data_IF_416048407474
#
_entry.id   IF_416048407474
#
_cell.length_a   1.000
_cell.length_b   1.000
_cell.length_c   1.000
_cell.angle_alpha   90.00
_cell.angle_beta   90.00
_cell.angle_gamma   90.00
#
_symmetry.space_group_name_H-M   'P 1'
#
loop_
_entity.id
_entity.type
_entity.pdbx_description
1 polymer ?
#
# COMPACT_ATOMS: atom_id res chain seq x y z
N UNK A 1 24.54 -29.84 51.69
CA UNK A 1 25.86 -29.29 52.95
C UNK A 1 26.72 -28.29 51.72
N UNK A 2 27.98 -27.35 52.01
CA UNK A 2 27.85 -26.32 51.04
C UNK A 2 29.49 -26.28 50.28
N UNK A 3 29.64 -25.03 49.40
CA UNK A 3 29.41 -23.58 49.72
C UNK A 3 29.80 -23.38 48.72
N UNK A 4 28.53 -22.01 48.82
CA UNK A 4 29.29 -20.80 47.99
C UNK A 4 30.78 -20.46 48.29
N UNK A 5 31.18 -19.63 47.07
CA UNK A 5 32.29 -18.48 47.74
C UNK A 5 32.20 -17.38 46.51
N UNK A 6 31.68 -16.91 47.56
CA UNK A 6 31.42 -14.83 47.30
C UNK A 6 33.07 -14.49 47.29
N UNK A 7 33.51 -13.34 46.33
CA UNK A 7 34.75 -12.58 45.77
C UNK A 7 34.24 -11.24 45.85
N UNK A 8 34.80 -10.48 47.02
CA UNK A 8 34.09 -9.23 47.58
C UNK A 8 35.42 -8.33 47.16
N UNK A 9 34.98 -7.04 46.69
CA UNK A 9 35.31 -5.62 46.81
C UNK A 9 36.84 -5.11 46.50
N UNK A 10 37.00 -3.86 46.55
CA UNK A 10 37.47 -2.75 46.37
C UNK A 10 38.68 -2.68 44.65
N UNK A 11 38.22 -1.46 44.49
CA UNK A 11 37.86 -0.21 44.58
C UNK A 11 38.91 1.35 43.76
N UNK A 12 37.98 2.10 43.60
CA UNK A 12 37.84 3.49 43.70
C UNK A 12 39.96 3.86 43.38
N UNK A 13 39.46 5.48 42.40
CA UNK A 13 39.44 6.53 42.68
C UNK A 13 39.43 7.11 41.17
N UNK A 14 39.47 8.43 41.21
CA UNK A 14 39.44 9.66 40.09
C UNK A 14 40.72 10.36 40.71
N UNK A 15 41.34 11.09 39.68
CA UNK A 15 41.18 12.55 39.59
C UNK A 15 40.89 12.79 37.76
N UNK A 16 40.12 13.96 37.28
CA UNK A 16 40.22 15.49 37.59
C UNK A 16 41.29 16.25 36.71
N UNK A 17 41.22 16.92 35.95
CA UNK A 17 42.41 17.87 35.28
C UNK A 17 41.70 18.55 33.92
N UNK A 18 41.18 19.68 34.19
CA UNK A 18 41.07 21.19 33.48
C UNK A 18 42.11 21.84 34.03
N UNK A 19 42.48 23.40 32.41
CA UNK A 19 41.89 23.62 31.75
C UNK A 19 42.35 24.76 30.81
N UNK A 20 42.12 25.42 29.80
CA UNK A 20 42.56 26.33 29.21
C UNK A 20 43.11 26.87 27.56
N UNK A 21 43.03 27.48 26.54
CA UNK A 21 42.61 28.71 26.63
C UNK A 21 42.12 29.24 25.31
N UNK A 22 41.57 30.69 24.92
CA UNK A 22 41.04 31.75 24.49
C UNK A 22 42.35 31.82 22.85
N UNK A 23 41.71 32.15 22.00
CA UNK A 23 40.86 33.37 21.14
C UNK A 23 41.00 33.43 20.21
N UNK A 24 40.02 35.03 19.34
CA UNK A 24 39.92 35.31 18.39
C UNK A 24 40.80 36.10 17.76
N UNK A 25 39.82 36.00 16.29
CA UNK A 25 40.38 36.91 15.03
C UNK A 25 39.49 37.03 13.38
N UNK A 26 39.06 38.05 12.65
CA UNK A 26 38.55 39.04 12.83
C UNK A 26 37.63 39.49 11.75
N UNK A 27 36.76 40.51 11.42
CA UNK A 27 35.74 41.19 10.46
C UNK A 27 35.82 40.89 8.88
N UNK A 28 35.12 41.28 8.35
CA UNK A 28 35.22 41.86 6.72
C UNK A 28 33.49 41.61 6.31
N UNK A 29 32.39 42.39 6.69
CA UNK A 29 31.80 43.49 5.46
C UNK A 29 32.45 43.29 4.11
N UNK A 30 31.34 43.73 2.79
CA UNK A 30 30.25 44.32 3.33
C UNK A 30 29.43 43.95 1.58
N UNK A 31 28.00 44.06 2.17
CA UNK A 31 27.05 45.66 0.90
C UNK A 31 26.45 45.15 -0.39
N UNK A 32 25.16 45.45 -0.45
CA UNK A 32 24.76 45.55 -1.78
C UNK A 32 24.52 45.07 -3.06
N UNK A 33 23.33 44.77 -3.43
CA UNK A 33 22.60 45.20 -4.36
C UNK A 33 21.24 45.57 -4.09
N UNK A 34 20.58 46.64 -4.63
CA UNK A 34 19.29 46.57 -4.75
C UNK A 34 18.65 46.46 -6.59
N UNK A 35 17.71 46.30 -6.57
CA UNK A 35 16.33 46.60 -7.55
C UNK A 35 16.73 45.94 -8.96
N UNK A 36 15.91 45.53 -9.42
CA UNK A 36 14.57 46.02 -10.79
C UNK A 36 13.28 45.36 -10.68
N UNK A 37 12.79 46.47 -10.93
CA UNK A 37 11.36 46.08 -11.10
C UNK A 37 11.23 46.20 -12.15
N UNK A 38 9.79 44.98 -12.81
CA UNK A 38 9.05 44.88 -13.62
C UNK A 38 8.25 43.93 -14.26
N UNK A 39 6.89 44.58 -13.84
CA UNK A 39 5.57 43.52 -14.84
C UNK A 39 5.22 43.92 -16.15
N UNK A 40 4.65 43.90 -16.92
CA UNK A 40 3.01 44.68 -16.83
C UNK A 40 2.01 43.41 -17.60
N UNK A 41 0.80 43.46 -17.03
CA UNK A 41 -0.62 43.39 -17.99
C UNK A 41 -0.68 42.17 -18.00
N UNK A 42 -1.75 41.50 -17.45
CA UNK A 42 -3.19 41.79 -18.01
C UNK A 42 -3.57 40.95 -19.46
N UNK A 43 -4.42 40.52 -19.65
CA UNK A 43 -5.47 40.74 -20.58
C UNK A 43 -7.00 39.69 -19.98
N UNK A 44 -7.84 40.56 -19.63
CA UNK A 44 -8.98 40.03 -20.03
C UNK A 44 -9.84 39.70 -20.59
N UNK A 45 -11.12 38.40 -20.47
CA UNK A 45 -11.86 38.15 -21.28
C UNK A 45 -13.10 37.11 -20.05
N UNK A 46 -14.07 37.95 -19.83
CA UNK A 46 -15.10 37.09 -19.35
C UNK A 46 -16.46 36.69 -20.48
N UNK A 47 -17.62 36.69 -20.22
CA UNK A 47 -18.10 35.24 -19.43
C UNK A 47 -19.21 34.81 -20.50
N UNK A 48 -19.90 33.06 -20.14
CA UNK A 48 -21.04 32.69 -20.20
C UNK A 48 -21.10 31.14 -19.36
N UNK A 49 -22.31 30.56 -18.16
CA UNK A 49 -23.43 30.85 -18.30
C UNK A 49 -24.31 30.55 -19.02
N UNK A 50 -25.19 29.28 -18.11
CA UNK A 50 -26.37 28.62 -18.10
C UNK A 50 -26.39 27.50 -17.51
N UNK A 51 -26.67 26.63 -16.18
CA UNK A 51 -28.30 26.77 -16.00
C UNK A 51 -29.54 25.88 -16.33
N UNK A 52 -30.21 25.65 -15.43
CA UNK A 52 -31.31 24.78 -15.78
C UNK A 52 -30.70 23.74 -14.46
N UNK A 53 -31.27 23.05 -13.03
CA UNK A 53 -32.79 23.46 -12.97
C UNK A 53 -33.75 22.59 -13.25
N UNK A 54 -34.31 22.05 -11.98
CA UNK A 54 -35.70 21.04 -11.77
C UNK A 54 -35.09 19.69 -10.91
N UNK A 55 -35.58 19.51 -9.64
CA UNK A 55 -36.80 18.99 -9.16
C UNK A 55 -36.98 17.52 -9.80
N UNK A 56 -37.57 16.46 -8.53
CA UNK A 56 -38.37 16.27 -7.99
C UNK A 56 -37.54 15.83 -6.52
N UNK A 57 -38.45 16.38 -5.19
CA UNK A 57 -38.21 15.14 -3.88
C UNK A 57 -39.60 14.40 -3.43
N UNK A 58 -38.97 13.56 -2.81
CA UNK A 58 -40.20 12.79 -2.31
C UNK A 58 -40.65 11.03 -2.31
N UNK A 59 -41.07 9.93 -1.44
CA UNK A 59 -41.40 9.98 -0.02
C UNK A 59 -40.41 8.94 0.30
N UNK A 60 -39.83 8.76 1.86
CA UNK A 60 -40.49 7.72 2.80
C UNK A 60 -40.31 6.02 2.29
N UNK A 61 -39.75 5.15 2.87
CA UNK A 61 -38.81 5.41 4.01
C UNK A 61 -38.87 3.82 4.99
N UNK A 62 -38.12 3.44 5.34
CA UNK A 62 -37.88 2.33 6.67
C UNK A 62 -38.78 1.07 6.57
N UNK A 63 -37.62 0.36 6.54
CA UNK A 63 -37.88 -1.26 6.48
C UNK A 63 -36.44 -2.56 7.19
N UNK A 64 -36.27 -2.32 8.74
CA UNK A 64 -34.96 -3.52 8.87
C UNK A 64 -35.36 -5.02 8.46
N UNK A 65 -34.22 -5.49 8.15
CA UNK A 65 -34.73 -7.06 8.03
C UNK A 65 -33.67 -7.85 7.94
N UNK A 66 -33.24 -8.69 9.27
CA UNK A 66 -31.96 -9.40 9.53
C UNK A 66 -32.02 -10.70 8.26
N UNK A 67 -30.62 -10.40 7.63
CA UNK A 67 -29.51 -11.81 7.16
C UNK A 67 -30.36 -13.27 6.59
N UNK A 68 -30.05 -13.29 5.51
CA UNK A 68 -29.87 -15.31 5.13
C UNK A 68 -28.83 -15.53 4.41
N UNK A 69 -27.88 -16.47 4.31
CA UNK A 69 -27.39 -17.39 3.77
C UNK A 69 -27.73 -17.62 2.44
N UNK A 70 -26.82 -16.82 1.89
CA UNK A 70 -26.76 -17.22 -0.11
C UNK A 70 -26.29 -19.17 -0.23
N UNK A 71 -27.99 -19.75 0.00
CA UNK A 71 -27.72 -20.81 -0.66
C UNK A 71 -27.97 -21.33 -2.02
N UNK A 72 -26.82 -21.46 -3.30
CA UNK A 72 -27.24 -21.56 -4.19
C UNK A 72 -28.26 -22.82 -3.93
N UNK A 73 -28.84 -23.01 -5.20
CA UNK A 73 -29.47 -24.12 -5.35
C UNK A 73 -30.78 -24.06 -6.98
N UNK A 74 -30.37 -24.86 -7.68
CA UNK A 74 -30.42 -24.75 -8.73
C UNK A 74 -31.92 -25.27 -8.58
N UNK A 75 -32.88 -24.77 -9.03
CA UNK A 75 -34.51 -25.12 -10.00
C UNK A 75 -35.06 -24.64 -10.45
N UNK A 76 -35.89 -25.26 -11.22
CA UNK A 76 -36.25 -25.96 -12.56
C UNK A 76 -37.37 -24.75 -13.32
N UNK A 77 -37.44 -24.71 -14.68
CA UNK A 77 -38.32 -24.64 -15.62
C UNK A 77 -39.38 -23.69 -14.83
N UNK A 78 -39.13 -22.20 -14.90
CA UNK A 78 -40.07 -21.41 -15.27
C UNK A 78 -39.18 -19.83 -16.14
N UNK A 79 -39.18 -18.64 -16.90
CA UNK A 79 -38.83 -17.73 -16.84
C UNK A 79 -38.96 -16.96 -16.09
N UNK A 80 -37.72 -16.95 -14.97
CA UNK A 80 -37.80 -15.85 -13.86
C UNK A 80 -37.89 -14.47 -14.43
N UNK A 81 -38.95 -13.88 -13.18
CA UNK A 81 -39.55 -12.53 -13.22
C UNK A 81 -38.39 -11.96 -13.61
N UNK A 82 -38.53 -10.92 -13.89
CA UNK A 82 -37.24 -9.36 -14.15
C UNK A 82 -37.12 -9.27 -12.76
N UNK A 83 -38.43 -8.80 -12.37
CA UNK A 83 -38.74 -8.04 -10.96
C UNK A 83 -37.36 -8.84 -9.97
N UNK A 84 -37.13 -10.43 -9.61
CA UNK A 84 -36.90 -11.27 -9.09
C UNK A 84 -34.92 -11.13 -9.57
N UNK A 85 -34.84 -10.79 -10.78
CA UNK A 85 -33.87 -11.08 -11.38
C UNK A 85 -32.97 -9.42 -10.88
N UNK A 86 -33.95 -8.52 -11.40
CA UNK A 86 -33.49 -6.93 -10.78
C UNK A 86 -32.78 -6.49 -9.19
N UNK A 87 -34.24 -7.50 -8.37
CA UNK A 87 -33.65 -7.65 -6.71
C UNK A 87 -32.23 -8.28 -6.60
N UNK A 88 -32.18 -9.50 -7.30
CA UNK A 88 -30.59 -10.08 -7.06
C UNK A 88 -29.77 -9.51 -7.92
N UNK A 89 -29.72 -8.28 -8.85
CA UNK A 89 -28.76 -7.86 -9.15
C UNK A 89 -28.40 -6.72 -8.61
N UNK A 90 -29.32 -6.29 -7.91
CA UNK A 90 -29.17 -5.01 -6.69
C UNK A 90 -28.52 -6.09 -5.16
N UNK A 91 -28.90 -7.16 -4.89
CA UNK A 91 -28.21 -7.34 -3.56
C UNK A 91 -26.83 -8.00 -4.25
N UNK A 92 -26.21 -8.31 -5.44
CA UNK A 92 -24.97 -8.79 -6.10
C UNK A 92 -24.54 -6.72 -6.06
N UNK A 93 -24.80 -5.86 -6.29
CA UNK A 93 -24.57 -4.81 -6.73
C UNK A 93 -24.21 -3.71 -4.74
N UNK A 94 -25.02 -4.34 -3.87
CA UNK A 94 -24.84 -3.98 -2.03
C UNK A 94 -23.63 -5.01 -2.26
N UNK A 95 -23.47 -6.05 -2.20
CA UNK A 95 -22.83 -6.98 -1.65
C UNK A 95 -21.21 -6.86 -1.94
N UNK A 96 -20.51 -5.79 -2.99
CA UNK A 96 -19.38 -5.49 -3.01
C UNK A 96 -18.94 -4.71 -4.39
N UNK A 97 -18.27 -3.91 -4.14
CA UNK A 97 -17.65 -2.97 -5.60
C UNK A 97 -16.94 -3.62 -6.31
N UNK A 98 -16.78 -4.90 -6.48
CA UNK A 98 -16.90 -5.76 -7.56
C UNK A 98 -18.01 -5.94 -8.10
N UNK A 99 -19.19 -6.21 -7.99
CA UNK A 99 -20.32 -6.81 -8.21
C UNK A 99 -21.20 -5.32 -8.77
N UNK A 100 -20.74 -4.11 -8.51
CA UNK A 100 -21.33 -3.10 -9.47
C UNK A 100 -20.24 -3.16 -10.22
N UNK A 101 -18.88 -2.87 -10.54
CA UNK A 101 -18.11 -2.60 -11.58
C UNK A 101 -18.36 -4.04 -12.81
N UNK A 102 -18.21 -5.01 -12.11
CA UNK A 102 -18.83 -6.19 -13.18
C UNK A 102 -19.85 -5.84 -13.75
N UNK A 103 -21.19 -5.16 -13.19
CA UNK A 103 -22.65 -4.97 -13.94
C UNK A 103 -22.18 -3.47 -14.75
N UNK A 104 -21.48 -3.00 -14.17
CA UNK A 104 -20.95 -2.02 -15.46
C UNK A 104 -20.22 -1.84 -16.49
N UNK A 105 -19.50 -3.17 -16.34
CA UNK A 105 -18.37 -3.85 -17.65
C UNK A 105 -19.15 -4.17 -18.07
N UNK A 106 -20.66 -5.03 -18.31
CA UNK A 106 -21.54 -5.52 -18.82
C UNK A 106 -21.95 -4.77 -19.48
N UNK A 107 -22.94 -4.03 -18.44
CA UNK A 107 -23.61 -2.82 -19.48
C UNK A 107 -22.74 -2.27 -20.43
N UNK A 108 -21.99 -1.76 -20.13
CA UNK A 108 -21.33 -0.44 -21.52
C UNK A 108 -20.50 -1.74 -22.54
N UNK A 109 -20.13 -2.50 -22.36
CA UNK A 109 -20.15 -3.99 -23.31
C UNK A 109 -20.92 -4.56 -24.42
N UNK A 110 -22.18 -5.16 -23.57
CA UNK A 110 -23.73 -5.42 -23.85
C UNK A 110 -25.02 -5.06 -23.82
N UNK A 111 -24.63 -3.85 -23.12
CA UNK A 111 -26.10 -3.23 -22.79
C UNK A 111 -26.46 -1.97 -22.97
N UNK A 112 -25.84 -1.27 -24.22
CA UNK A 112 -25.42 -0.17 -24.17
C UNK A 112 -25.36 0.94 -23.43
N UNK A 113 -24.37 0.89 -22.27
CA UNK A 113 -23.96 1.41 -21.18
C UNK A 113 -25.48 2.35 -20.44
N UNK A 114 -26.42 1.39 -20.67
CA UNK A 114 -27.77 1.68 -19.64
C UNK A 114 -27.64 0.73 -18.51
N UNK A 115 -27.08 1.55 -17.11
CA UNK A 115 -26.66 0.77 -16.25
C UNK A 115 -27.56 0.33 -14.87
N UNK A 116 -28.84 0.90 -15.45
CA UNK A 116 -30.19 0.84 -14.55
C UNK A 116 -30.91 -0.49 -14.85
N UNK A 117 -30.75 -1.54 -13.61
CA UNK A 117 -31.26 -3.15 -14.14
C UNK A 117 -32.55 -3.33 -14.24
N UNK A 118 -33.28 -1.94 -13.64
CA UNK A 118 -34.98 -2.27 -14.62
C UNK A 118 -34.99 -2.16 -15.72
N UNK A 119 -34.28 -0.94 -16.45
CA UNK A 119 -34.16 -0.89 -18.21
C UNK A 119 -33.55 -2.11 -19.14
N UNK A 120 -33.49 -3.06 -18.36
CA UNK A 120 -33.25 -4.35 -19.26
C UNK A 120 -34.58 -5.31 -19.07
N UNK A 121 -34.34 -6.34 -20.30
CA UNK A 121 -34.96 -7.21 -20.57
C UNK A 121 -34.74 -8.64 -19.81
N UNK A 122 -35.39 -9.79 -19.16
CA UNK A 122 -35.12 -11.03 -18.42
C UNK A 122 -33.93 -11.39 -18.75
N UNK A 123 -33.89 -12.11 -20.04
CA UNK A 123 -33.13 -12.92 -21.05
C UNK A 123 -31.71 -11.65 -20.84
N UNK A 124 -31.60 -10.61 -20.73
CA UNK A 124 -30.31 -9.77 -20.46
C UNK A 124 -29.46 -9.83 -18.88
N UNK A 125 -30.43 -10.31 -17.76
CA UNK A 125 -29.99 -9.96 -16.34
C UNK A 125 -29.90 -11.55 -16.24
N UNK A 126 -30.72 -12.50 -16.98
CA UNK A 126 -29.84 -14.04 -17.12
C UNK A 126 -29.06 -14.40 -17.65
N UNK A 127 -28.86 -13.87 -18.99
CA UNK A 127 -26.96 -13.72 -19.30
C UNK A 127 -25.97 -13.15 -18.55
N UNK A 128 -26.28 -12.43 -17.99
CA UNK A 128 -25.21 -11.26 -16.86
C UNK A 128 -25.00 -12.53 -15.85
N UNK A 129 -25.74 -13.30 -15.25
CA UNK A 129 -25.46 -14.06 -13.89
C UNK A 129 -25.09 -15.41 -14.81
N UNK A 130 -25.37 -16.15 -15.87
CA UNK A 130 -25.00 -17.00 -16.50
C UNK A 130 -23.51 -16.64 -16.86
N UNK A 131 -23.05 -15.74 -17.56
CA UNK A 131 -21.53 -15.60 -17.76
C UNK A 131 -21.16 -15.28 -16.53
N UNK A 132 -21.57 -14.22 -15.28
CA UNK A 132 -21.06 -14.35 -14.14
C UNK A 132 -20.43 -15.62 -13.20
N UNK A 133 -21.12 -16.46 -13.16
CA UNK A 133 -21.57 -17.48 -12.87
C UNK A 133 -20.50 -18.64 -13.30
N UNK A 134 -19.73 -18.53 -14.59
CA UNK A 134 -18.73 -18.83 -15.79
C UNK A 134 -17.89 -18.49 -15.55
N UNK A 135 -17.51 -16.91 -14.87
CA UNK A 135 -16.53 -16.77 -14.68
C UNK A 135 -15.94 -15.56 -16.13
N UNK A 136 -16.68 -15.51 -17.03
CA UNK A 136 -16.43 -14.89 -18.41
C UNK A 136 -16.18 -13.42 -18.65
N UNK A 137 -16.71 -12.81 -17.87
CA UNK A 137 -16.43 -11.17 -17.18
C UNK A 137 -15.06 -10.76 -16.52
N UNK A 138 -14.52 -12.03 -15.69
CA UNK A 138 -13.32 -11.38 -15.02
C UNK A 138 -12.21 -10.78 -16.22
N UNK A 139 -12.09 -11.62 -17.34
CA UNK A 139 -11.10 -11.57 -18.37
C UNK A 139 -11.18 -9.50 -18.95
N UNK A 140 -12.50 -9.69 -19.28
CA UNK A 140 -13.13 -8.92 -20.03
C UNK A 140 -12.98 -7.26 -18.87
N UNK A 141 -13.52 -7.54 -17.74
CA UNK A 141 -13.33 -6.25 -16.53
C UNK A 141 -12.06 -5.69 -16.21
N UNK A 142 -11.16 -6.66 -16.18
CA UNK A 142 -9.74 -6.11 -15.98
C UNK A 142 -9.10 -5.13 -16.97
N UNK A 143 -9.26 -5.59 -18.35
CA UNK A 143 -9.17 -4.64 -19.37
C UNK A 143 -10.14 -3.22 -19.26
N UNK A 144 -11.19 -3.35 -18.43
CA UNK A 144 -11.96 -2.12 -18.42
C UNK A 144 -12.04 -1.42 -17.69
N UNK A 145 -11.39 -1.83 -16.36
CA UNK A 145 -11.01 -1.36 -14.86
C UNK A 145 -10.15 -0.10 -15.23
N UNK A 146 -9.06 -0.64 -16.26
CA UNK A 146 -7.67 -0.37 -16.91
C UNK A 146 -8.02 1.61 -17.61
N UNK A 147 -9.40 1.41 -18.06
CA UNK A 147 -9.67 2.08 -19.12
C UNK A 147 -11.00 3.19 -18.24
N UNK A 148 -12.05 2.49 -17.57
CA UNK A 148 -12.59 3.38 -16.41
C UNK A 148 -11.83 3.81 -15.64
N UNK A 149 -11.34 3.73 -14.95
CA UNK A 149 -9.99 4.44 -13.77
C UNK A 149 -9.70 5.74 -14.17
N UNK A 150 -8.93 5.21 -15.65
CA UNK A 150 -8.18 6.68 -16.50
C UNK A 150 -9.29 7.24 -17.06
N UNK A 151 -10.59 6.53 -17.30
CA UNK A 151 -11.64 8.02 -17.62
C UNK A 151 -12.37 8.52 -16.27
N UNK A 152 -12.45 8.40 -15.39
CA UNK A 152 -13.04 8.49 -14.35
C UNK A 152 -12.13 9.86 -13.45
N UNK A 153 -10.75 9.13 -13.91
CA UNK A 153 -9.94 10.15 -12.74
C UNK A 153 -9.28 11.60 -13.11
N UNK A 154 -10.33 11.87 -14.22
CA UNK A 154 -10.08 13.69 -14.14
C UNK A 154 -10.42 14.40 -13.26
N UNK A 155 -11.09 13.88 -12.00
CA UNK A 155 -10.48 14.68 -10.53
C UNK A 155 -9.48 13.83 -9.99
N UNK A 156 -8.45 14.13 -10.01
CA UNK A 156 -7.26 13.58 -8.93
C UNK A 156 -7.59 13.69 -7.50
N UNK A 157 -7.31 13.38 -6.50
CA UNK A 157 -7.58 13.70 -5.25
C UNK A 157 -7.19 15.43 -5.23
N UNK A 158 -7.61 16.16 -4.62
CA UNK A 158 -7.08 17.75 -4.34
C UNK A 158 -6.03 17.28 -3.23
N UNK A 159 -5.00 17.17 -3.37
CA UNK A 159 -3.48 17.35 -2.18
C UNK A 159 -4.06 19.00 -1.96
N UNK A 160 -3.81 18.73 -0.14
CA UNK A 160 -4.27 19.77 0.39
C UNK A 160 -3.17 21.13 -0.02
N UNK A 161 -3.47 22.28 0.25
CA UNK A 161 -2.93 23.39 -0.06
C UNK A 161 -1.50 23.59 0.90
N UNK A 162 -0.49 23.55 0.54
CA UNK A 162 0.52 23.07 1.52
C UNK A 162 1.56 24.63 1.20
N UNK A 163 1.74 25.13 2.66
CA UNK A 163 2.08 26.82 2.41
C UNK A 163 3.84 26.73 2.17
N UNK A 164 4.41 27.97 1.58
CA UNK A 164 5.92 28.28 1.71
C UNK A 164 7.03 27.37 2.83
N UNK A 165 6.32 27.35 4.22
CA UNK A 165 7.04 26.86 4.82
C UNK A 165 7.44 25.57 5.39
N UNK A 166 5.98 24.47 5.15
CA UNK A 166 5.91 23.14 4.58
C UNK A 166 6.94 22.67 3.38
N UNK A 167 6.98 23.31 2.46
CA UNK A 167 7.76 23.25 1.46
C UNK A 167 9.28 23.22 1.95
N UNK A 168 9.90 24.29 2.59
CA UNK A 168 11.03 24.16 3.03
C UNK A 168 10.99 24.06 4.51
N UNK A 169 10.13 22.96 5.19
CA UNK A 169 9.99 22.11 5.71
C UNK A 169 10.60 20.57 5.32
N UNK A 170 9.69 19.89 3.97
CA UNK A 170 9.74 18.91 3.46
C UNK A 170 11.35 18.88 3.09
N UNK A 171 12.25 20.05 2.19
CA UNK A 171 13.52 19.99 1.93
C UNK A 171 14.48 20.25 2.84
N UNK A 172 14.24 20.48 3.94
CA UNK A 172 15.25 20.53 5.97
C UNK A 172 15.05 18.99 5.94
N UNK A 173 13.93 18.35 6.07
CA UNK A 173 13.80 17.01 6.57
C UNK A 173 14.42 15.85 5.02
N UNK A 174 14.49 16.15 4.08
CA UNK A 174 15.17 15.24 2.91
C UNK A 174 16.81 15.54 3.43
N UNK A 175 16.84 16.94 3.46
CA UNK A 175 18.59 16.82 3.82
C UNK A 175 19.46 16.07 5.10
N UNK A 176 18.75 16.18 6.22
CA UNK A 176 18.73 15.40 7.25
C UNK A 176 18.68 14.14 7.46
N UNK A 177 17.67 13.57 6.52
CA UNK A 177 17.75 12.14 6.79
C UNK A 177 19.14 11.39 5.84
N UNK A 178 19.38 12.26 4.37
CA UNK A 178 20.86 12.11 3.92
C UNK A 178 22.12 11.82 5.12
N UNK A 179 21.63 12.63 6.03
CA UNK A 179 23.12 12.75 6.84
C UNK A 179 23.45 11.64 7.38
N UNK A 180 25.02 11.35 7.70
CA UNK A 180 25.50 10.34 8.32
C UNK A 180 26.42 10.41 9.68
N UNK A 181 25.93 9.81 10.83
CA UNK A 181 24.75 9.41 11.13
C UNK A 181 23.94 9.66 10.96
N UNK A 182 22.73 9.28 10.99
CA UNK A 182 21.29 10.43 10.99
C UNK A 182 20.93 10.17 12.34
N UNK A 183 20.67 11.97 12.24
CA UNK A 183 20.07 12.22 13.57
C UNK A 183 18.44 11.74 13.59
N UNK A 184 18.04 11.02 13.61
CA UNK A 184 16.97 10.26 13.72
C UNK A 184 15.72 11.34 15.01
N UNK A 185 16.43 11.91 16.02
CA UNK A 185 16.04 12.75 16.87
C UNK A 185 15.62 14.04 16.40
N UNK A 186 16.25 14.71 16.26
CA UNK A 186 16.31 16.27 15.24
C UNK A 186 15.48 15.65 14.09
N UNK A 187 15.51 14.93 13.04
CA UNK A 187 14.48 14.80 12.20
C UNK A 187 13.14 14.60 12.70
N UNK A 188 13.03 13.92 13.40
CA UNK A 188 11.49 13.44 14.45
C UNK A 188 10.74 15.03 15.01
N UNK A 189 11.75 15.20 15.72
CA UNK A 189 11.49 16.96 16.05
C UNK A 189 11.09 17.58 15.40
N UNK A 190 11.31 17.57 13.91
CA UNK A 190 10.64 18.63 12.79
C UNK A 190 9.52 18.59 12.59
N UNK A 191 8.71 17.09 12.95
CA UNK A 191 7.53 16.82 12.66
C UNK A 191 6.30 17.13 13.08
N UNK A 192 5.74 17.97 13.39
CA UNK A 192 4.40 18.23 13.74
C UNK A 192 3.53 17.15 14.73
N UNK A 193 4.26 17.85 16.12
CA UNK A 193 3.59 17.18 17.36
C UNK A 193 2.65 15.52 17.26
N UNK A 194 1.38 15.72 16.75
CA UNK A 194 0.20 14.71 16.53
C UNK A 194 0.84 13.53 15.64
N UNK A 195 1.77 13.98 14.42
CA UNK A 195 2.65 12.72 13.59
C UNK A 195 3.61 11.55 14.60
N UNK A 196 4.46 12.47 15.51
CA UNK A 196 5.68 11.78 16.25
C UNK A 196 5.22 10.41 16.43
N UNK A 197 4.45 10.25 17.34
CA UNK A 197 4.27 9.18 17.60
C UNK A 197 4.11 7.78 16.91
N UNK A 198 3.58 8.05 15.48
CA UNK A 198 3.95 6.81 14.44
C UNK A 198 5.05 6.56 13.99
N UNK A 199 5.89 7.62 14.06
CA UNK A 199 7.64 7.21 13.90
C UNK A 199 8.25 6.62 15.07
N UNK A 200 7.98 6.85 15.92
CA UNK A 200 8.62 6.67 17.34
C UNK A 200 9.19 4.90 17.35
N UNK A 201 8.40 4.00 17.19
CA UNK A 201 8.76 2.64 17.21
C UNK A 201 7.47 1.71 16.43
N UNK A 202 8.01 0.52 15.99
CA UNK A 202 7.07 0.17 15.21
C UNK A 202 5.90 -0.44 16.33
N UNK A 203 4.90 -0.14 15.87
CA UNK A 203 3.23 -0.85 15.91
C UNK A 203 2.65 -2.13 15.37
N UNK A 204 2.62 -2.84 16.18
CA UNK A 204 2.11 -4.69 15.49
C UNK A 204 0.65 -4.20 15.57
N UNK A 205 -0.36 -4.70 14.66
CA UNK A 205 -1.51 -4.14 14.47
C UNK A 205 -2.11 -5.85 13.66
N UNK A 206 -3.52 -6.02 13.63
CA UNK A 206 -4.09 -7.18 13.35
C UNK A 206 -5.00 -6.17 11.82
N UNK A 207 -5.04 -7.35 11.13
CA UNK A 207 -5.74 -7.48 9.97
C UNK A 207 -7.04 -8.28 10.09
N UNK A 208 -8.09 -6.95 9.59
CA UNK A 208 -9.66 -8.31 9.71
C UNK A 208 -9.14 -9.65 9.08
N UNK A 209 -10.07 -10.38 9.66
CA UNK A 209 -10.21 -11.60 9.14
C UNK A 209 -11.21 -11.74 7.63
N UNK A 210 -11.78 -10.93 7.46
CA UNK A 210 -12.55 -10.24 6.09
C UNK A 210 -11.37 -10.07 4.67
N UNK A 211 -10.32 -9.49 5.45
CA UNK A 211 -8.99 -9.54 3.98
C UNK A 211 -8.51 -10.82 4.25
N UNK A 212 -8.86 -11.74 3.65
CA UNK A 212 -7.84 -12.81 3.20
C UNK A 212 -6.93 -12.78 2.31
N UNK A 213 -5.78 -11.73 2.87
CA UNK A 213 -4.81 -12.02 1.32
C UNK A 213 -3.86 -13.36 1.29
N UNK A 214 -4.10 -14.64 2.59
CA UNK A 214 -3.25 -15.87 2.26
C UNK A 214 -4.10 -16.43 1.09
N UNK A 215 -5.41 -16.71 1.04
CA UNK A 215 -5.68 -17.51 0.00
C UNK A 215 -5.75 -17.10 -1.58
N UNK A 216 -5.44 -15.57 -1.49
CA UNK A 216 -5.30 -15.00 -3.06
C UNK A 216 -3.91 -15.11 -3.58
N UNK A 217 -2.52 -15.03 -2.33
CA UNK A 217 -1.10 -15.21 -2.49
C UNK A 217 -0.86 -16.99 -2.67
N UNK A 218 -1.54 -17.65 -1.66
CA UNK A 218 -1.63 -19.03 -2.18
C UNK A 218 -2.45 -19.57 -3.68
N UNK A 219 -2.94 -18.87 -4.26
CA UNK A 219 -3.67 -19.33 -5.00
C UNK A 219 -2.69 -18.57 -6.29
N UNK A 220 -2.13 -17.58 -6.46
CA UNK A 220 -0.72 -16.73 -6.85
C UNK A 220 0.21 -17.94 -7.02
N UNK A 221 0.11 -18.42 -6.19
CA UNK A 221 2.00 -19.30 -6.00
C UNK A 221 1.22 -21.05 -6.50
N UNK A 222 0.03 -20.94 -6.63
CA UNK A 222 -0.42 -22.84 -7.45
C UNK A 222 0.11 -23.26 -6.12
N UNK A 223 0.08 -22.73 -5.17
CA UNK A 223 0.03 -23.49 -3.79
C UNK A 223 -1.07 -23.64 -2.82
N UNK A 224 -1.74 -24.87 -2.15
CA UNK A 224 -2.60 -25.02 -1.19
C UNK A 224 -2.49 -23.69 0.51
N UNK A 225 -3.63 -23.39 0.48
CA UNK A 225 -3.55 -22.30 1.25
C UNK A 225 -2.30 -22.46 2.70
N UNK A 226 -3.35 -24.11 3.34
CA UNK A 226 -2.16 -24.19 4.78
C UNK A 226 -1.02 -24.64 4.18
N UNK A 227 -0.22 -25.17 2.73
CA UNK A 227 0.96 -25.54 2.22
C UNK A 227 1.71 -24.21 2.17
N UNK A 228 1.60 -22.85 2.48
CA UNK A 228 2.20 -21.63 2.15
C UNK A 228 3.45 -21.20 2.46
N UNK A 229 3.35 -22.25 3.63
CA UNK A 229 4.66 -22.15 4.83
C UNK A 229 5.95 -23.15 4.13
N UNK A 230 5.32 -23.96 2.97
CA UNK A 230 5.77 -25.36 2.70
C UNK A 230 6.03 -25.12 1.33
N UNK A 231 5.53 -23.94 0.37
CA UNK A 231 5.73 -23.41 -1.23
C UNK A 231 6.83 -24.20 -1.25
N UNK A 232 7.70 -24.09 -1.01
CA UNK A 232 9.20 -24.96 -1.50
C UNK A 232 9.05 -26.47 -1.86
N UNK A 233 7.77 -27.16 -0.86
CA UNK A 233 8.13 -28.69 -0.95
C UNK A 233 6.91 -28.82 -2.29
N UNK A 234 5.63 -27.94 -2.56
CA UNK A 234 4.78 -27.98 -3.21
C UNK A 234 5.23 -29.15 -4.58
N UNK A 235 4.81 -30.24 -4.96
CA UNK A 235 5.52 -31.00 -6.25
C UNK A 235 4.46 -30.52 -7.19
N UNK A 236 5.34 -29.70 -8.63
CA UNK A 236 5.21 -28.88 -9.85
C UNK A 236 5.58 -29.98 -10.58
N UNK A 237 4.89 -29.64 -12.03
CA UNK A 237 5.39 -30.21 -13.38
C UNK A 237 6.23 -29.72 -14.11
N UNK A 238 7.00 -30.34 -14.98
CA UNK A 238 8.07 -29.87 -15.46
C UNK A 238 8.00 -28.60 -16.60
N UNK A 239 7.12 -28.00 -17.01
CA UNK A 239 6.27 -26.77 -17.25
C UNK A 239 5.82 -25.51 -16.70
N UNK A 240 5.40 -25.64 -15.23
CA UNK A 240 5.64 -25.14 -14.27
C UNK A 240 6.26 -23.80 -14.44
N UNK A 241 5.96 -22.90 -14.56
CA UNK A 241 5.71 -21.42 -14.57
C UNK A 241 6.09 -20.01 -13.55
N UNK A 242 7.00 -20.27 -12.29
CA UNK A 242 6.78 -19.54 -11.34
C UNK A 242 6.64 -18.02 -11.50
N UNK A 243 5.59 -17.36 -10.93
CA UNK A 243 5.62 -15.95 -10.84
C UNK A 243 7.15 -14.97 -10.57
N UNK A 244 7.18 -14.04 -11.23
CA UNK A 244 8.28 -13.13 -10.88
C UNK A 244 8.98 -13.36 -8.85
N UNK A 245 8.22 -13.06 -8.05
CA UNK A 245 8.35 -13.19 -6.44
C UNK A 245 8.85 -14.77 -6.41
N UNK A 246 8.37 -16.06 -6.65
CA UNK A 246 8.67 -17.53 -6.38
C UNK A 246 9.51 -17.55 -7.26
N UNK A 247 10.27 -17.28 -8.47
CA UNK A 247 11.58 -17.65 -9.12
C UNK A 247 12.27 -16.65 -8.57
N UNK A 248 12.38 -15.67 -8.33
CA UNK A 248 13.30 -14.96 -7.34
C UNK A 248 13.51 -15.75 -5.86
N UNK A 249 12.76 -16.12 -5.37
CA UNK A 249 12.63 -16.87 -3.80
C UNK A 249 13.35 -18.34 -4.65
N UNK A 250 13.19 -19.02 -5.34
CA UNK A 250 13.33 -20.41 -5.84
C UNK A 250 14.59 -20.10 -6.55
N UNK A 251 15.24 -19.10 -7.23
CA UNK A 251 16.80 -18.65 -7.60
C UNK A 251 17.59 -18.81 -6.59
N UNK A 252 17.33 -18.07 -5.48
CA UNK A 252 18.22 -18.20 -4.04
C UNK A 252 18.44 -19.32 -3.30
N UNK A 253 17.05 -20.39 -3.42
CA UNK A 253 17.59 -21.32 -2.60
C UNK A 253 17.89 -22.80 -3.63
N UNK A 254 19.04 -21.88 -5.29
CA UNK A 254 19.14 -22.87 -5.91
C UNK A 254 18.26 -23.87 -6.90
N UNK A 255 17.07 -23.70 -6.68
CA UNK A 255 15.95 -24.42 -7.17
C UNK A 255 15.85 -23.70 -8.50
N UNK A 256 16.14 -24.35 -9.78
CA UNK A 256 16.24 -24.40 -10.45
C UNK A 256 14.40 -24.85 -11.55
N UNK A 257 13.66 -23.67 -12.04
CA UNK A 257 12.19 -24.02 -12.47
C UNK A 257 12.84 -25.05 -13.99
N UNK A 258 12.12 -26.03 -13.93
CA UNK A 258 12.23 -26.71 -15.37
C UNK A 258 11.48 -26.43 -16.46
N UNK A 259 12.82 -25.78 -17.56
CA UNK A 259 12.26 -24.80 -18.67
C UNK A 259 13.68 -23.94 -18.92
N UNK A 260 13.32 -23.43 -20.85
CA UNK A 260 13.97 -22.69 -20.90
C UNK A 260 13.93 -21.59 -20.46
N UNK A 261 14.42 -20.44 -20.57
CA UNK A 261 14.76 -19.01 -19.22
C UNK A 261 13.52 -18.44 -20.23
N UNK A 262 12.12 -18.24 -19.63
CA UNK A 262 11.15 -17.24 -20.21
C UNK A 262 11.92 -15.91 -20.57
N UNK A 263 11.02 -15.28 -21.44
CA UNK A 263 11.01 -13.52 -21.70
C UNK A 263 10.70 -12.94 -20.39
N UNK A 264 11.60 -12.36 -19.65
CA UNK A 264 11.22 -11.63 -17.92
C UNK A 264 10.11 -10.42 -18.40
N UNK A 265 9.67 -10.14 -19.47
CA UNK A 265 8.19 -9.37 -19.73
C UNK A 265 7.72 -10.11 -19.85
N UNK A 266 6.96 -11.45 -20.81
CA UNK A 266 6.30 -12.38 -20.31
C UNK A 266 5.57 -12.63 -19.37
N UNK A 267 6.38 -13.35 -18.65
CA UNK A 267 6.65 -13.51 -17.27
C UNK A 267 5.69 -12.77 -16.60
N UNK A 268 6.02 -11.45 -16.55
CA UNK A 268 5.55 -10.27 -15.59
C UNK A 268 4.16 -9.80 -16.44
N UNK A 269 3.75 -10.37 -18.10
CA UNK A 269 2.87 -9.72 -18.18
C UNK A 269 1.35 -11.03 -17.95
N UNK A 270 1.86 -12.46 -18.01
CA UNK A 270 1.11 -12.90 -17.48
C UNK A 270 0.82 -13.33 -15.75
N UNK A 271 2.00 -12.76 -15.48
CA UNK A 271 1.47 -12.42 -13.98
C UNK A 271 0.22 -11.32 -13.44
N UNK A 272 0.54 -10.33 -14.41
CA UNK A 272 -0.26 -9.27 -14.13
C UNK A 272 -1.58 -9.15 -14.62
N UNK A 273 -1.62 -10.52 -15.77
CA UNK A 273 -2.73 -11.02 -16.50
C UNK A 273 -4.12 -11.99 -15.60
N UNK A 274 -2.99 -12.68 -14.46
CA UNK A 274 -3.36 -13.10 -13.96
C UNK A 274 -5.18 -13.16 -12.80
N UNK A 275 -6.49 -13.37 -13.15
CA UNK A 275 -7.52 -13.07 -12.25
C UNK A 275 -7.48 -13.26 -10.78
N UNK A 276 -6.33 -13.85 -10.18
CA UNK A 276 -5.77 -14.21 -8.68
C UNK A 276 -5.25 -12.73 -8.16
N UNK A 277 -4.47 -12.00 -9.31
CA UNK A 277 -3.51 -11.25 -9.26
C UNK A 277 -4.76 -9.76 -9.24
N UNK A 278 -5.55 -9.23 -10.10
CA UNK A 278 -6.89 -8.58 -10.09
C UNK A 278 -7.82 -8.66 -9.00
N UNK A 279 -7.84 -9.90 -8.51
CA UNK A 279 -8.75 -9.80 -6.79
C UNK A 279 -7.42 -9.59 -5.80
N UNK A 280 -6.40 -9.61 -5.65
CA UNK A 280 -5.22 -9.32 -4.91
C UNK A 280 -4.93 -8.09 -4.63
N UNK A 281 -5.18 -7.10 -6.01
CA UNK A 281 -4.91 -5.65 -6.20
C UNK A 281 -6.69 -4.68 -5.29
N UNK A 282 -7.30 -5.77 -5.81
CA UNK A 282 -9.09 -4.90 -5.18
C UNK A 282 -8.64 -5.45 -3.52
N UNK A 283 -8.83 -6.30 -3.37
CA UNK A 283 -8.37 -7.05 -1.74
C UNK A 283 -7.73 -5.66 -1.31
N UNK A 284 -6.11 -5.62 -1.51
CA UNK A 284 -5.19 -4.16 -1.34
C UNK A 284 -6.11 -3.16 -1.19
N UNK A 285 -6.62 -2.75 -2.09
CA UNK A 285 -7.30 -0.88 -2.61
C UNK A 285 -8.56 -0.81 -1.35
N UNK A 286 -9.21 -2.00 -1.26
CA UNK A 286 -10.02 -1.90 -0.27
C UNK A 286 -9.65 -2.37 1.36
N UNK A 287 -8.58 -3.09 1.65
CA UNK A 287 -7.98 -3.38 2.84
C UNK A 287 -7.52 -1.51 2.93
N UNK A 288 -6.50 -0.52 2.12
CA UNK A 288 -6.20 0.37 2.53
C UNK A 288 -7.29 1.56 3.00
N UNK A 289 -8.53 1.48 2.44
CA UNK A 289 -9.09 2.84 2.26
C UNK A 289 -9.94 2.24 3.29
N UNK A 290 -10.41 0.98 3.74
CA UNK A 290 -10.83 0.60 4.87
C UNK A 290 -10.16 0.65 6.51
N UNK A 291 -9.33 0.48 6.19
CA UNK A 291 -8.52 -0.25 7.27
C UNK A 291 -7.22 1.10 7.73
N UNK A 292 -6.47 0.99 6.55
CA UNK A 292 -4.96 1.51 6.71
C UNK A 292 -5.60 3.19 6.91
N UNK A 293 -5.90 3.42 6.12
CA UNK A 293 -5.95 5.48 6.05
C UNK A 293 -6.99 5.71 7.18
N UNK A 294 -8.08 5.06 7.93
CA UNK A 294 -8.67 5.57 8.81
C UNK A 294 -7.80 5.14 10.25
N UNK A 295 -6.89 4.31 10.24
CA UNK A 295 -6.24 3.60 11.54
C UNK A 295 -5.20 4.79 11.53
N UNK A 296 -4.41 5.36 10.25
CA UNK A 296 -3.41 6.19 10.46
C UNK A 296 -3.84 7.63 10.60
N UNK A 297 -4.76 8.15 10.15
CA UNK A 297 -5.73 9.63 10.42
C UNK A 297 -6.24 9.52 11.80
N UNK A 298 -7.05 8.53 12.58
CA UNK A 298 -7.04 8.19 13.73
C UNK A 298 -6.47 8.48 14.59
N UNK A 299 -4.84 7.30 14.94
CA UNK A 299 -3.52 7.69 15.14
C UNK A 299 -2.65 8.96 14.84
N UNK A 300 -2.89 9.45 14.30
CA UNK A 300 -2.28 10.70 13.83
C UNK A 300 -3.61 12.17 14.61
N UNK A 301 -5.00 11.30 15.52
CA UNK A 301 -5.66 12.90 15.11
C UNK A 301 -6.54 13.68 14.46
N UNK A 302 -6.01 13.14 12.93
CA UNK A 302 -6.40 13.69 12.03
C UNK A 302 -8.12 13.24 11.26
N UNK A 303 -8.91 14.30 10.98
CA UNK A 303 -9.99 13.73 10.61
C UNK A 303 -10.16 12.69 9.64
N UNK A 304 -10.87 11.34 10.24
CA UNK A 304 -10.90 9.97 9.23
C UNK A 304 -11.70 10.73 8.42
N UNK A 305 -12.56 11.60 8.01
CA UNK A 305 -13.17 11.30 6.57
C UNK A 305 -12.82 12.65 6.14
N UNK A 306 -11.98 11.92 4.76
CA UNK A 306 -11.49 12.71 3.49
C UNK A 306 -10.09 12.75 3.91
N UNK A 307 -9.10 11.76 4.70
CA UNK A 307 -7.82 11.58 4.96
C UNK A 307 -7.53 11.59 3.79
N UNK A 308 -6.84 12.43 3.30
CA UNK A 308 -5.92 11.91 1.76
C UNK A 308 -4.17 11.54 2.41
N UNK A 309 -3.95 10.62 1.36
CA UNK A 309 -2.70 9.66 1.42
C UNK A 309 -2.43 9.43 -0.02
N UNK A 310 -0.51 9.53 0.00
CA UNK A 310 -0.12 8.80 -1.40
C UNK A 310 0.11 7.09 -1.25
N UNK A 311 -0.05 6.85 -1.55
CA UNK A 311 0.10 4.90 -1.21
C UNK A 311 0.53 3.85 -2.57
N UNK A 312 1.46 3.58 -2.29
CA UNK A 312 2.32 2.46 -3.09
C UNK A 312 0.59 1.73 -3.40
N UNK A 313 1.08 1.49 -5.10
CA UNK A 313 -0.06 1.49 -6.18
C UNK A 313 -0.64 -0.14 -6.11
N UNK A 314 -0.03 -1.25 -5.96
CA UNK A 314 0.83 -2.56 -6.01
C UNK A 314 1.09 -2.52 -4.67
N UNK A 315 1.16 -3.63 -4.14
CA UNK A 315 1.94 -4.17 -2.80
C UNK A 315 3.56 -5.26 -3.10
N UNK A 316 3.89 -5.00 -2.88
CA UNK A 316 5.03 -6.15 -3.11
C UNK A 316 5.39 -7.49 -2.13
N UNK A 317 4.53 -8.54 -2.98
CA UNK A 317 4.99 -9.90 -2.88
C UNK A 317 6.42 -10.23 -2.72
N UNK A 318 6.78 -10.74 -1.77
CA UNK A 318 7.97 -11.42 -1.43
C UNK A 318 7.84 -13.00 -0.91
N UNK A 319 9.00 -13.78 -1.16
CA UNK A 319 8.85 -14.86 -1.00
C UNK A 319 9.77 -15.51 -0.98
N UNK A 320 10.49 -15.97 0.32
CA UNK A 320 11.62 -16.46 0.56
C UNK A 320 11.71 -18.00 1.30
N UNK A 321 12.56 -18.40 0.18
CA UNK A 321 12.71 -19.76 0.38
C UNK A 321 13.52 -20.21 1.40
N UNK A 322 13.47 -21.49 2.51
CA UNK A 322 14.95 -21.96 3.14
C UNK A 322 16.01 -22.04 2.08
N UNK A 323 17.29 -21.25 2.67
CA UNK A 323 18.65 -20.87 1.87
C UNK A 323 19.53 -20.16 2.27
N UNK A 324 20.95 -20.62 1.79
CA UNK A 324 22.21 -19.64 2.48
C UNK A 324 22.31 -18.94 1.98
N UNK A 325 21.12 -17.80 1.10
CA UNK A 325 21.35 -16.26 0.62
C UNK A 325 19.82 -15.43 1.97
N UNK A 326 20.28 -14.56 2.06
CA UNK A 326 19.62 -13.69 2.54
C UNK A 326 19.17 -12.55 0.99
N UNK A 327 18.03 -12.52 1.05
CA UNK A 327 17.11 -11.87 0.28
C UNK A 327 16.77 -10.42 -0.11
N UNK A 328 17.32 -9.79 0.96
CA UNK A 328 17.74 -7.99 1.50
C UNK A 328 18.59 -8.03 2.18
N UNK A 329 19.59 -7.00 1.53
CA UNK A 329 20.93 -6.49 1.57
C UNK A 329 20.01 -5.14 3.13
N UNK A 330 20.72 -5.13 3.74
CA UNK A 330 21.21 -4.03 4.88
C UNK A 330 20.83 -2.26 3.75
N UNK A 331 19.71 -2.22 4.40
CA UNK A 331 19.46 -0.42 3.64
C UNK A 331 18.47 0.27 4.39
N UNK A 332 18.12 1.49 4.32
CA UNK A 332 17.32 2.55 4.50
C UNK A 332 16.52 2.74 3.22
N UNK A 333 15.11 2.54 3.47
CA UNK A 333 14.14 3.19 2.36
C UNK A 333 14.74 4.30 1.55
N UNK A 334 14.73 5.21 2.27
CA UNK A 334 15.53 6.67 1.73
C UNK A 334 16.60 6.44 0.89
N UNK A 335 17.52 5.62 1.15
CA UNK A 335 18.79 5.33 0.28
C UNK A 335 18.37 4.84 -1.28
N UNK A 336 16.92 5.16 -1.62
CA UNK A 336 16.80 4.54 -2.90
C UNK A 336 16.11 5.86 -3.26
N UNK A 337 15.74 6.86 -2.67
CA UNK A 337 14.91 8.40 -2.93
C UNK A 337 13.96 8.43 -2.28
N UNK A 338 13.29 7.69 -1.18
CA UNK A 338 12.18 7.83 -0.59
C UNK A 338 11.80 8.90 0.61
N UNK A 339 10.60 9.52 0.64
CA UNK A 339 10.68 10.79 1.66
C UNK A 339 10.15 10.36 2.88
N UNK A 340 11.23 10.94 3.65
CA UNK A 340 11.48 10.75 5.64
C UNK A 340 10.02 10.74 5.94
N UNK A 341 8.80 11.11 5.44
CA UNK A 341 7.60 11.42 5.98
C UNK A 341 6.63 9.34 5.42
N UNK A 342 7.61 9.03 4.60
CA UNK A 342 6.90 7.57 4.34
C UNK A 342 7.41 6.38 5.59
N UNK A 343 5.71 6.12 5.71
CA UNK A 343 5.59 4.75 6.79
C UNK A 343 5.40 3.77 5.98
N UNK A 344 6.33 2.37 6.48
CA UNK A 344 5.98 1.28 5.59
C UNK A 344 5.30 0.04 6.86
N UNK A 345 4.25 -0.57 5.77
CA UNK A 345 3.62 -1.53 6.19
C UNK A 345 4.36 -2.85 5.40
N UNK A 346 4.39 -3.92 6.81
CA UNK A 346 4.91 -4.99 6.72
C UNK A 346 3.76 -6.16 6.70
N UNK A 347 3.19 -7.01 6.22
CA UNK A 347 2.44 -8.20 6.46
C UNK A 347 2.51 -9.27 5.99
N UNK A 348 3.19 -9.86 7.12
CA UNK A 348 3.72 -11.69 7.12
C UNK A 348 2.30 -12.13 6.57
N UNK A 349 2.30 -13.51 5.86
CA UNK A 349 1.08 -13.88 5.61
C UNK A 349 1.49 -15.85 5.87
N UNK A 350 2.87 -15.79 6.65
CA UNK A 350 3.36 -16.83 7.16
C UNK A 350 4.17 -16.80 8.66
N UNK A 351 3.91 -17.37 9.32
CA UNK A 351 4.82 -17.52 10.65
C UNK A 351 6.48 -16.70 10.07
N UNK A 352 6.64 -15.67 11.27
CA UNK A 352 7.66 -14.94 11.38
C UNK A 352 8.67 -14.96 12.23
N UNK A 353 9.91 -15.59 12.57
CA UNK A 353 10.15 -14.95 13.85
C UNK A 353 12.20 -15.53 13.35
N UNK A 354 13.36 -14.57 14.33
CA UNK A 354 14.52 -14.60 13.65
C UNK A 354 14.96 -14.87 12.30
N UNK A 355 15.47 -15.93 11.65
CA UNK A 355 16.26 -15.84 10.35
C UNK A 355 15.01 -15.83 9.51
N UNK A 356 13.85 -16.41 9.38
CA UNK A 356 13.09 -16.15 8.58
C UNK A 356 12.42 -14.53 8.24
N UNK A 357 12.66 -14.14 9.27
CA UNK A 357 12.19 -12.65 9.31
C UNK A 357 12.48 -11.38 8.58
N UNK A 358 12.16 -10.13 8.50
CA UNK A 358 12.76 -9.04 8.49
C UNK A 358 13.38 -8.72 9.69
N UNK A 359 14.58 -8.01 9.80
CA UNK A 359 15.38 -7.80 10.65
C UNK A 359 15.73 -6.26 10.65
N UNK A 360 15.04 -5.34 11.24
CA UNK A 360 15.09 -4.03 11.70
C UNK A 360 15.85 -3.42 13.08
N UNK A 361 16.16 -2.08 12.71
CA UNK A 361 16.92 -1.25 13.65
C UNK A 361 15.34 -0.88 14.37
N UNK A 362 15.60 -0.82 15.93
CA UNK A 362 14.44 -0.20 16.93
C UNK A 362 13.90 1.40 16.58
N UNK A 363 15.11 2.33 16.30
CA UNK A 363 14.55 3.89 15.72
C UNK A 363 16.19 4.64 14.93
N UNK A 364 16.23 5.16 14.37
CA UNK A 364 17.28 5.21 13.48
C UNK A 364 18.23 5.77 14.15
N UNK A 365 19.19 5.24 13.45
CA UNK A 365 21.05 5.98 13.83
C UNK A 365 21.06 4.88 15.74
N UNK A 366 20.45 3.77 16.14
CA UNK A 366 20.69 3.29 17.16
C UNK A 366 21.36 1.70 16.45
N UNK A 367 21.49 1.23 15.47
CA UNK A 367 21.92 -0.52 15.20
C UNK A 367 21.35 -1.66 16.03
N UNK A 368 20.23 -1.12 16.81
CA UNK A 368 19.90 -2.00 17.92
C UNK A 368 18.75 -3.55 16.94
N UNK A 369 19.65 -4.31 16.12
CA UNK A 369 18.64 -5.11 15.26
C UNK A 369 17.81 -6.01 15.85
N UNK A 370 16.95 -6.44 15.32
CA UNK A 370 16.48 -7.52 16.16
C UNK A 370 14.92 -8.25 15.22
N UNK A 371 14.30 -9.34 14.97
CA UNK A 371 13.54 -9.96 13.76
C UNK A 371 12.62 -9.56 14.15
N UNK A 372 11.96 -8.95 13.57
CA UNK A 372 10.35 -8.86 13.87
C UNK A 372 9.80 -10.33 14.24
N UNK A 373 8.73 -10.22 15.01
CA UNK A 373 8.42 -11.61 15.66
C UNK A 373 6.70 -11.65 15.16
N UNK A 374 5.85 -12.37 14.67
CA UNK A 374 4.19 -12.32 14.17
C UNK A 374 4.20 -13.26 13.22
N UNK A 375 2.81 -13.79 13.13
CA UNK A 375 1.79 -14.97 13.05
C UNK A 375 1.02 -14.29 11.60
N UNK A 376 0.52 -15.28 11.51
CA UNK A 376 -0.97 -14.46 10.34
C UNK A 376 -2.24 -14.26 10.98
N UNK A 377 -1.93 -12.70 9.81
CA UNK A 377 -3.36 -11.53 10.58
C UNK A 377 -2.07 -10.77 11.37
N UNK A 378 -1.33 -10.47 11.32
CA UNK A 378 -0.25 -9.78 11.84
C UNK A 378 -0.17 -8.29 10.94
N UNK A 379 -0.10 -6.99 11.03
CA UNK A 379 0.81 -6.51 10.01
C UNK A 379 1.52 -5.19 10.87
N UNK A 380 2.54 -4.91 10.41
CA UNK A 380 3.41 -4.16 11.14
C UNK A 380 3.46 -2.77 10.77
N UNK A 381 3.25 -1.83 11.11
CA UNK A 381 3.39 -0.24 10.64
C UNK A 381 4.97 0.50 11.82
N UNK A 382 5.65 0.73 10.47
CA UNK A 382 6.73 1.11 11.33
C UNK A 382 7.87 2.52 10.28
N UNK A 383 8.79 3.04 10.95
CA UNK A 383 9.79 3.98 10.12
C UNK A 383 10.89 3.37 9.12
N UNK A 384 10.62 2.23 8.99
CA UNK A 384 11.32 1.81 7.45
C UNK A 384 11.96 2.47 6.49
N UNK A 385 11.56 3.93 6.19
CA UNK A 385 12.45 5.13 5.49
C UNK A 385 13.93 5.28 5.82
N UNK A 386 13.82 5.38 7.42
CA UNK A 386 15.18 5.33 8.19
C UNK A 386 15.47 4.56 9.23
N UNK A 387 14.44 3.60 9.91
CA UNK A 387 14.86 2.55 9.98
C UNK A 387 15.81 1.53 8.92
N UNK A 388 17.21 1.57 9.60
CA UNK A 388 17.99 0.02 8.69
C UNK A 388 16.98 -1.14 8.97
N UNK A 389 17.50 -1.85 7.66
CA UNK A 389 16.51 -3.12 7.55
C UNK A 389 17.40 -4.03 6.64
N UNK A 390 17.12 -5.61 6.74
CA UNK A 390 17.33 -6.34 5.96
C UNK A 390 17.06 -7.50 6.28
N UNK A 391 17.10 -9.04 5.84
CA UNK A 391 17.12 -10.31 6.24
C UNK A 391 18.34 -11.29 6.12
N UNK A 392 18.27 -11.67 7.16
CA UNK A 392 19.37 -12.86 6.74
C UNK A 392 19.19 -13.86 6.14
N UNK A 393 19.83 -14.96 5.80
CA UNK A 393 19.55 -16.36 5.36
C UNK A 393 18.79 -16.89 5.93
N UNK A 394 17.82 -17.30 5.27
CA UNK A 394 16.58 -17.88 5.60
C UNK A 394 17.03 -19.68 6.39
N UNK A 395 17.36 -20.24 7.13
CA UNK A 395 18.10 -21.10 7.05
C UNK A 395 16.79 -22.53 8.39
N UNK A 396 15.64 -21.49 8.13
CA UNK A 396 14.77 -22.50 9.01
C UNK A 396 13.89 -23.04 7.68
N UNK A 397 13.15 -24.34 8.82
CA UNK A 397 12.20 -25.23 7.69
C UNK A 397 10.91 -24.73 6.37
N UNK A 398 11.15 -23.53 7.06
CA UNK A 398 9.39 -23.03 6.24
C UNK A 398 9.65 -21.66 5.20
N UNK A 399 9.03 -20.90 4.33
CA UNK A 399 9.45 -20.22 3.34
C UNK A 399 8.76 -18.96 4.10
N UNK A 400 9.23 -17.84 4.39
CA UNK A 400 8.12 -16.46 4.33
C UNK A 400 7.88 -16.20 3.02
N UNK A 401 6.33 -15.87 3.40
CA UNK A 401 5.48 -15.46 2.50
C UNK A 401 5.01 -13.79 2.90
N UNK A 402 5.10 -12.84 2.26
CA UNK A 402 4.69 -11.87 2.86
C UNK A 402 4.51 -10.10 2.19
N UNK A 403 3.52 -9.65 2.09
CA UNK A 403 3.09 -8.05 1.56
C UNK A 403 3.88 -6.86 2.01
N UNK A 404 4.56 -6.13 1.22
CA UNK A 404 5.04 -5.16 1.40
C UNK A 404 4.52 -3.56 0.83
N UNK A 405 3.88 -2.73 1.54
CA UNK A 405 3.54 -0.95 0.77
C UNK A 405 3.87 -0.21 1.50
N UNK A 406 3.77 1.02 1.60
CA UNK A 406 4.00 2.34 2.17
C UNK A 406 3.07 3.31 1.76
N UNK A 407 2.72 4.25 2.65
CA UNK A 407 2.05 5.02 2.83
C UNK A 407 2.73 6.70 3.03
N UNK A 408 2.00 7.67 2.73
CA UNK A 408 2.34 8.87 3.07
C UNK A 408 1.18 10.16 3.22
N UNK A 409 1.18 10.59 4.49
CA UNK A 409 0.24 11.82 4.32
C UNK A 409 0.07 12.75 3.53
N UNK A 410 -1.12 12.88 2.83
CA UNK A 410 -1.40 14.07 1.92
C UNK A 410 -0.51 15.23 2.08
N UNK A 411 -0.74 15.72 3.20
CA UNK A 411 0.09 17.02 2.98
C UNK A 411 1.67 16.54 2.90
N UNK A 412 2.39 16.22 4.20
CA UNK A 412 3.63 15.58 3.66
C UNK A 412 4.03 15.14 1.86
N UNK A 413 2.98 14.35 1.52
CA UNK A 413 3.23 14.18 -0.03
C UNK A 413 3.02 15.54 -0.70
N UNK A 414 1.69 16.45 -0.46
CA UNK A 414 1.99 17.28 -1.20
C UNK A 414 3.25 18.23 -0.94
N UNK A 415 3.51 18.71 0.45
CA UNK A 415 4.73 19.49 0.50
C UNK A 415 5.98 18.84 -0.45
N UNK A 416 6.53 17.61 -0.22
CA UNK A 416 7.42 17.01 -0.86
C UNK A 416 7.37 17.21 -2.13
N UNK A 417 5.86 16.90 -3.26
CA UNK A 417 5.83 17.21 -4.24
C UNK A 417 5.85 18.35 -4.93
N UNK A 418 5.46 19.84 -4.07
CA UNK A 418 6.01 21.00 -4.59
C UNK A 418 7.76 21.55 -4.35
N UNK A 419 8.42 20.65 -3.51
CA UNK A 419 10.00 20.81 -2.90
C UNK A 419 10.67 19.91 -4.62
N UNK A 420 9.89 19.55 -5.47
CA UNK A 420 10.04 18.79 -6.53
C UNK A 420 11.10 17.09 -6.18
N UNK A 421 10.64 16.47 -5.03
CA UNK A 421 11.16 15.49 -4.62
C UNK A 421 10.74 14.31 -5.16
N UNK A 422 9.50 13.90 -5.54
CA UNK A 422 8.85 12.89 -5.76
C UNK A 422 9.08 12.49 -7.15
N UNK A 423 9.63 13.73 -8.46
CA UNK A 423 10.26 13.26 -9.44
C UNK A 423 11.56 12.99 -9.72
N UNK A 424 12.55 13.67 -8.47
CA UNK A 424 13.60 13.24 -8.29
C UNK A 424 14.12 11.57 -8.45
N UNK A 425 13.23 11.70 -6.92
CA UNK A 425 12.72 10.12 -6.31
C UNK A 425 12.18 9.20 -7.56
N UNK A 426 11.40 9.27 -8.05
CA UNK A 426 11.35 8.78 -9.26
C UNK A 426 12.17 7.76 -10.45
N UNK A 427 12.93 8.65 -10.87
CA UNK A 427 14.00 8.52 -11.63
C UNK A 427 15.10 6.97 -10.93
N UNK A 428 15.14 7.44 -9.54
CA UNK A 428 16.31 6.59 -8.79
C UNK A 428 15.13 5.36 -8.60
N UNK A 429 13.90 5.22 -7.92
CA UNK A 429 12.92 4.39 -7.96
C UNK A 429 12.59 3.15 -9.49
N UNK A 430 13.00 3.98 -10.36
CA UNK A 430 12.16 3.07 -11.63
C UNK A 430 13.85 2.15 -12.03
N UNK A 431 15.11 2.60 -11.35
CA UNK A 431 15.86 1.32 -11.71
C UNK A 431 16.28 0.24 -10.47
N UNK A 432 15.65 0.51 -9.30
CA UNK A 432 16.18 -0.21 -8.11
C UNK A 432 14.96 -0.97 -7.56
N UNK A 433 13.63 -0.35 -7.77
CA UNK A 433 12.13 -0.92 -6.26
C UNK A 433 11.13 -1.12 -7.36
N UNK A 434 10.68 -0.82 -8.29
CA UNK A 434 9.72 -1.19 -9.11
C UNK A 434 8.44 -0.64 -8.28
N UNK A 435 8.08 -0.20 -7.52
CA UNK A 435 6.86 0.42 -7.19
C UNK A 435 6.39 1.90 -7.37
N UNK A 436 5.05 2.04 -8.20
CA UNK A 436 4.76 3.31 -8.71
C UNK A 436 3.63 3.81 -7.24
N UNK A 437 3.49 4.86 -6.78
CA UNK A 437 2.93 5.99 -6.01
C UNK A 437 1.71 5.86 -6.71
N UNK A 438 0.75 6.61 -5.85
CA UNK A 438 -0.57 6.72 -6.31
C UNK A 438 -1.31 7.63 -5.33
N UNK A 439 -2.02 8.56 -5.49
CA UNK A 439 -2.70 9.53 -4.82
C UNK A 439 -3.85 9.00 -4.31
N UNK A 440 -4.17 8.83 -3.31
CA UNK A 440 -5.38 7.97 -2.30
C UNK A 440 -6.61 9.04 -1.57
N UNK A 441 -7.54 9.05 -1.43
CA UNK A 441 -8.11 9.40 -0.23
C UNK A 441 -8.99 8.60 0.36
N UNK A 442 -9.07 8.58 1.97
CA UNK A 442 -10.85 7.88 2.74
C UNK A 442 -11.76 7.98 1.94
N UNK A 443 -11.72 9.29 1.60
CA UNK A 443 -13.00 9.95 0.66
C UNK A 443 -13.25 9.19 -0.68
N UNK A 444 -12.02 8.69 -1.29
CA UNK A 444 -12.56 8.36 -2.89
C UNK A 444 -13.00 6.91 -2.90
N UNK A 445 -12.86 6.23 -1.45
CA UNK A 445 -14.41 5.36 -1.99
C UNK A 445 -15.81 5.80 -1.75
N UNK A 446 -16.47 7.28 -1.76
CA UNK A 446 -17.37 7.48 -1.52
C UNK A 446 -17.87 8.45 -2.81
N UNK A 447 -17.93 8.23 -3.66
CA UNK A 447 -18.82 8.71 -4.82
C UNK A 447 -19.32 7.41 -5.09
N UNK A 448 -20.22 6.79 -4.62
CA UNK A 448 -21.19 5.69 -4.58
C UNK A 448 -22.17 5.96 -4.67
N UNK A 449 -22.80 7.50 -3.89
CA UNK A 449 -24.40 7.73 -3.65
C UNK A 449 -24.45 9.33 -3.84
N UNK A 450 -24.50 9.72 -5.07
CA UNK A 450 -24.66 11.27 -5.72
C UNK A 450 -25.47 11.55 -7.01
N UNK A 451 -25.89 9.90 -7.31
CA UNK A 451 -27.10 10.06 -8.80
C UNK A 451 -27.68 9.06 -8.97
#
# INVERSE_FOLDING_TARGET
>A
MPEEQQCKSKGMLLPAGCPCSAGPVVHGQAAMLRRLVRQPAFFDLSPRANAIVGAWSNLVGSGFGTGSLFRWTAMANGDPDVSDLVEQLRDFQKASVYGRSVWHYYCDAFGDGIRDPVRHEASFLQSFFEQQGRGELEEGLSSWVDSEEVRKCKDSPVLPEVSSEDVATAEARMLLATESPVDGQALLESFPCQWRPLYMCMQKLSVPRSFDFRSLVAELLECPKEDLEQVHEVPRSEDFQPCPPLQLGMTLAGLHGAGKAANKNHCRQRWRNNGAHARLQELYRRFVVQEVLPGLAAAAGEPVQGFAAAVQTEPVLRVVLPSQHAATKRHRDADYGHIPEELNFWLPLTSVSGCSSLHVESFPGRADFHAIEGEEGDIFRWWGNLCEHYTEANTSTTTRVSLDFRVVAGSFWAAAAKAGTPQQAEKQRRRNHGGSMTLGSSGCANRADAC
#
